data_IF_728247856746
#
_entry.id   IF_728247856746
#
_cell.length_a   1.000
_cell.length_b   1.000
_cell.length_c   1.000
_cell.angle_alpha   90.00
_cell.angle_beta   90.00
_cell.angle_gamma   90.00
#
_symmetry.space_group_name_H-M   'P 1'
#
loop_
_entity.id
_entity.type
_entity.pdbx_description
1 polymer ?
#
# COMPACT_ATOMS: atom_id res chain seq x y z
N UNK A 1 -10.48 -27.43 13.94
CA UNK A 1 -10.15 -26.07 14.90
C UNK A 1 -10.66 -24.97 14.47
N UNK A 2 -11.37 -24.52 13.58
CA UNK A 2 -11.22 -22.68 13.18
C UNK A 2 -11.25 -21.64 14.38
N UNK A 3 -10.30 -21.21 14.35
CA UNK A 3 -9.72 -20.15 15.51
C UNK A 3 -10.94 -19.26 14.97
N UNK A 4 -11.98 -18.66 15.41
CA UNK A 4 -12.59 -16.91 15.08
C UNK A 4 -11.77 -16.47 15.91
N UNK A 5 -11.28 -15.24 14.59
CA UNK A 5 -10.41 -13.98 15.27
C UNK A 5 -11.86 -13.53 16.62
N UNK A 6 -10.57 -14.00 17.66
CA UNK A 6 -11.17 -12.98 19.11
C UNK A 6 -11.65 -11.44 18.65
N UNK A 7 -12.71 -10.86 18.98
CA UNK A 7 -13.20 -9.61 18.75
C UNK A 7 -12.28 -9.01 19.42
N UNK A 8 -11.24 -8.96 20.12
CA UNK A 8 -9.73 -8.28 19.98
C UNK A 8 -9.12 -8.06 18.76
N UNK A 9 -8.52 -9.34 18.01
CA UNK A 9 -8.35 -9.42 16.71
C UNK A 9 -8.79 -7.91 15.61
N UNK A 10 -10.25 -8.50 15.97
CA UNK A 10 -10.85 -7.59 14.51
C UNK A 10 -10.76 -6.11 14.74
N UNK A 11 -10.25 -5.57 16.20
CA UNK A 11 -10.60 -4.23 16.73
C UNK A 11 -9.09 -3.76 16.67
N UNK A 12 -8.03 -4.59 16.68
CA UNK A 12 -6.78 -4.16 16.56
C UNK A 12 -6.50 -4.00 15.17
N UNK A 13 -7.31 -5.35 14.17
CA UNK A 13 -7.59 -4.34 12.86
C UNK A 13 -7.71 -3.37 12.09
N UNK A 14 -9.25 -3.22 12.99
CA UNK A 14 -9.88 -1.69 12.55
C UNK A 14 -9.08 -0.42 12.75
N UNK A 15 -8.83 -0.52 14.06
CA UNK A 15 -7.95 0.20 14.76
C UNK A 15 -6.44 1.12 13.46
N UNK A 16 -5.35 -0.47 13.45
CA UNK A 16 -4.56 -0.18 12.14
C UNK A 16 -5.26 0.31 10.89
N UNK A 17 -6.32 -0.17 10.50
CA UNK A 17 -6.68 0.07 8.83
C UNK A 17 -7.17 1.99 9.13
N UNK A 18 -7.89 2.29 10.31
CA UNK A 18 -8.19 4.00 10.88
C UNK A 18 -7.20 4.28 10.89
N UNK A 19 -5.78 4.17 11.82
CA UNK A 19 -4.82 5.12 11.32
C UNK A 19 -3.88 5.11 10.10
N UNK A 20 -4.40 4.27 9.22
CA UNK A 20 -3.57 4.04 7.95
C UNK A 20 -4.28 5.62 7.15
N UNK A 21 -5.99 5.42 7.29
CA UNK A 21 -6.59 6.13 6.56
C UNK A 21 -6.38 8.04 7.16
N UNK A 22 -6.16 7.95 8.33
CA UNK A 22 -5.75 9.15 9.38
C UNK A 22 -4.43 9.90 8.82
N UNK A 23 -3.61 8.64 8.46
CA UNK A 23 -2.18 9.67 7.78
C UNK A 23 -2.89 9.97 6.50
N UNK A 24 -3.23 9.47 5.67
CA UNK A 24 -3.93 9.29 4.25
C UNK A 24 -4.08 10.49 4.32
N UNK A 25 -5.32 10.95 5.38
CA UNK A 25 -6.20 12.49 5.25
C UNK A 25 -4.97 13.21 6.03
N UNK A 26 -4.31 13.23 6.58
CA UNK A 26 -2.85 14.08 6.52
C UNK A 26 -2.20 14.59 5.61
N UNK A 27 -2.00 13.57 4.87
CA UNK A 27 -1.42 13.69 3.54
C UNK A 27 -2.05 14.84 3.11
N UNK A 28 -3.58 14.80 2.45
CA UNK A 28 -4.03 15.95 1.77
C UNK A 28 -4.76 17.09 2.44
N UNK A 29 -3.83 17.41 3.63
CA UNK A 29 -4.81 18.19 4.65
C UNK A 29 -3.69 19.28 4.00
N UNK A 30 -4.56 20.84 4.10
CA UNK A 30 -3.56 21.69 3.93
C UNK A 30 -3.10 22.87 4.81
N UNK A 31 -3.89 22.47 6.16
CA UNK A 31 -3.59 23.33 7.54
C UNK A 31 -2.87 21.90 8.28
N UNK A 32 -1.49 22.59 8.80
CA UNK A 32 -0.58 21.82 9.74
C UNK A 32 -1.13 21.82 10.89
N UNK A 33 -2.11 22.58 11.51
CA UNK A 33 -2.76 22.08 12.58
C UNK A 33 -3.85 20.76 12.74
N UNK A 34 -3.89 20.41 11.18
CA UNK A 34 -5.52 19.46 11.02
C UNK A 34 -4.47 17.96 10.65
N UNK A 35 -3.72 18.43 9.97
CA UNK A 35 -1.99 17.45 9.71
C UNK A 35 -1.91 16.92 11.04
N UNK A 36 -1.17 17.29 11.86
CA UNK A 36 -0.71 17.27 13.56
C UNK A 36 -1.56 16.54 13.86
N UNK A 37 -2.73 16.96 14.46
CA UNK A 37 -4.01 16.08 14.82
C UNK A 37 -3.97 14.48 14.23
N UNK A 38 -4.14 14.58 13.18
CA UNK A 38 -4.61 13.74 12.22
C UNK A 38 -3.22 12.31 12.11
N UNK A 39 -2.35 13.54 12.48
CA UNK A 39 -1.34 12.30 13.17
C UNK A 39 -0.64 11.65 13.93
N UNK A 40 -1.18 12.50 15.25
CA UNK A 40 -1.09 11.98 16.18
C UNK A 40 -2.34 11.14 16.50
N UNK A 41 -3.23 11.50 16.23
CA UNK A 41 -4.64 10.30 15.73
C UNK A 41 -4.52 8.82 15.73
N UNK A 42 -3.58 8.88 14.31
CA UNK A 42 -3.03 7.79 13.56
C UNK A 42 -2.16 7.56 14.90
N UNK A 43 -0.97 8.04 15.50
CA UNK A 43 -0.17 7.75 16.27
C UNK A 43 -0.71 6.41 17.42
N UNK A 44 -1.83 7.35 17.96
CA UNK A 44 -2.83 6.90 19.44
C UNK A 44 -3.47 5.57 18.88
N UNK A 45 -3.71 5.41 17.50
CA UNK A 45 -5.08 4.28 16.73
C UNK A 45 -3.93 2.96 17.05
N UNK A 46 -2.39 3.34 16.78
CA UNK A 46 -1.70 2.17 15.90
C UNK A 46 -0.96 1.82 17.81
N UNK A 47 -1.38 2.88 18.88
CA UNK A 47 -0.74 2.05 19.96
C UNK A 47 -1.40 0.86 20.81
N UNK A 48 -2.93 1.67 20.35
CA UNK A 48 -4.18 1.17 20.29
C UNK A 48 -4.27 -0.36 20.22
N UNK A 49 -4.06 -0.27 18.90
CA UNK A 49 -4.01 -1.76 18.09
C UNK A 49 -2.89 -2.67 18.84
N UNK A 50 -2.29 -2.24 18.83
CA UNK A 50 -0.66 -2.62 19.43
C UNK A 50 -1.03 -3.55 20.58
N UNK A 51 -1.18 -2.49 21.70
CA UNK A 51 -1.91 -3.09 22.82
C UNK A 51 -2.59 -4.19 23.11
N UNK A 52 -3.83 -4.12 21.65
CA UNK A 52 -4.57 -5.25 21.78
C UNK A 52 -4.31 -6.67 20.89
N UNK A 53 -3.03 -6.38 20.23
CA UNK A 53 -2.49 -8.05 19.85
C UNK A 53 -2.00 -8.44 21.22
N UNK A 54 -2.15 -9.90 21.40
CA UNK A 54 -1.35 -10.61 22.31
C UNK A 54 0.10 -10.78 21.32
N UNK A 55 1.33 -9.85 22.44
CA UNK A 55 2.79 -9.90 22.06
C UNK A 55 3.22 -11.29 21.25
N UNK A 56 2.75 -10.87 19.96
CA UNK A 56 3.09 -12.23 18.90
C UNK A 56 4.33 -10.88 18.29
N UNK A 57 5.73 -11.04 18.96
CA UNK A 57 7.02 -10.41 18.34
C UNK A 57 6.61 -10.39 16.79
N UNK A 58 6.09 -9.89 16.10
CA UNK A 58 6.39 -9.85 14.46
C UNK A 58 6.66 -8.82 14.32
N UNK A 59 8.04 -8.32 13.45
CA UNK A 59 9.17 -7.72 13.31
C UNK A 59 8.44 -6.66 12.48
N UNK A 60 8.35 -4.92 12.46
CA UNK A 60 8.06 -4.15 11.79
C UNK A 60 8.27 -4.49 10.27
N UNK A 61 6.80 -4.15 9.74
CA UNK A 61 6.81 -4.18 8.35
C UNK A 61 7.26 -2.56 7.77
N UNK A 62 8.45 -2.44 7.28
CA UNK A 62 8.76 -1.22 7.39
C UNK A 62 8.33 -0.84 5.55
N UNK A 63 7.73 0.40 5.74
CA UNK A 63 7.43 1.05 4.61
C UNK A 63 7.51 0.38 3.13
N UNK A 64 6.07 1.50 2.18
CA UNK A 64 5.72 0.68 0.89
C UNK A 64 7.38 1.01 0.00
N UNK A 65 8.00 -0.04 -0.38
CA UNK A 65 9.25 0.41 -1.48
C UNK A 65 8.36 0.99 -2.53
N UNK A 66 8.62 2.36 -3.41
CA UNK A 66 8.50 2.98 -4.04
C UNK A 66 8.85 1.93 -5.33
N UNK A 67 8.25 1.96 -6.47
CA UNK A 67 8.17 1.25 -7.82
C UNK A 67 9.09 1.45 -8.41
N UNK A 68 10.73 2.25 -8.56
CA UNK A 68 11.47 2.95 -9.76
C UNK A 68 11.44 2.18 -10.91
N UNK A 69 11.02 3.06 -11.37
CA UNK A 69 10.81 2.86 -12.69
C UNK A 69 12.48 1.94 -13.40
N UNK A 70 11.82 1.15 -14.58
CA UNK A 70 13.29 0.55 -15.50
C UNK A 70 12.41 1.25 -16.84
N UNK A 71 12.59 2.13 -17.38
CA UNK A 71 12.38 2.88 -18.71
C UNK A 71 13.81 3.15 -19.44
N UNK A 72 14.18 2.16 -20.08
CA UNK A 72 15.25 1.84 -21.05
C UNK A 72 15.67 0.48 -21.41
N UNK A 73 15.69 -0.09 -22.70
CA UNK A 73 16.66 0.94 -23.54
C UNK A 73 15.34 0.39 -24.84
N UNK A 74 14.88 1.86 -25.60
CA UNK A 74 15.09 1.84 -26.82
C UNK A 74 16.28 1.60 -28.38
N UNK A 75 15.84 0.77 -28.97
CA UNK A 75 16.39 0.61 -30.27
C UNK A 75 17.91 -0.37 -30.47
N UNK A 76 17.93 -0.98 -30.67
CA UNK A 76 17.92 -1.56 -32.34
C UNK A 76 17.60 -2.34 -33.34
N UNK A 77 16.53 -2.15 -34.08
CA UNK A 77 16.62 -2.63 -35.56
C UNK A 77 17.38 -3.52 -36.46
N UNK A 78 16.60 -5.08 -36.31
CA UNK A 78 17.49 -5.80 -37.51
C UNK A 78 16.57 -7.15 -38.07
N UNK A 79 15.77 -6.33 -39.11
CA UNK A 79 15.18 -7.65 -40.68
C UNK A 79 14.69 -8.91 -39.78
N UNK A 80 13.60 -8.88 -40.18
CA UNK A 80 13.40 -10.56 -41.06
C UNK A 80 12.07 -10.77 -40.93
N UNK A 81 11.05 -9.70 -41.81
CA UNK A 81 9.89 -10.10 -42.35
C UNK A 81 9.73 -10.79 -43.28
N UNK A 82 10.32 -12.07 -43.86
CA UNK A 82 10.33 -12.65 -44.75
C UNK A 82 8.69 -13.54 -44.33
N UNK A 83 7.80 -13.10 -45.24
CA UNK A 83 6.68 -14.32 -45.96
C UNK A 83 5.44 -14.77 -44.71
N UNK A 84 4.07 -13.77 -45.15
CA UNK A 84 3.30 -14.15 -45.90
C UNK A 84 2.11 -13.40 -46.37
N UNK A 85 1.67 -13.69 -47.62
CA UNK A 85 1.06 -12.94 -48.56
C UNK A 85 -0.61 -12.90 -47.80
N UNK A 86 -1.36 -13.15 -49.16
CA UNK A 86 -1.82 -11.56 -49.72
C UNK A 86 -3.32 -11.16 -48.79
N UNK A 87 -3.54 -9.95 -49.35
CA UNK A 87 -5.15 -9.56 -49.72
C UNK A 87 -5.30 -8.61 -50.40
N UNK A 88 -5.93 -8.88 -51.86
CA UNK A 88 -6.46 -7.28 -52.35
C UNK A 88 -7.59 -6.73 -51.93
N UNK A 89 -7.66 -5.58 -52.76
CA UNK A 89 -8.40 -4.88 -52.77
C UNK A 89 -7.61 -3.37 -54.04
N UNK A 90 -8.17 -3.13 -55.21
CA UNK A 90 -8.87 -2.14 -55.72
C UNK A 90 -9.06 -3.55 -57.77
#
# INVERSE_FOLDING_TARGET
MTQKPTDKNRLAQEKRDLARRARRLAQTQVLDSDRERLMQFAADLERESDDLQPVISLPPIAAPQAIQQQVQQQQSIDSSTQANEPMEKD
#
